data_IF_922925088473
#
_entry.id   IF_922925088473
#
_cell.length_a   1.000
_cell.length_b   1.000
_cell.length_c   1.000
_cell.angle_alpha   90.00
_cell.angle_beta   90.00
_cell.angle_gamma   90.00
#
_symmetry.space_group_name_H-M   'P 1'
#
loop_
_entity.id
_entity.type
_entity.pdbx_description
1 polymer ?
#
# COMPACT_ATOMS: atom_id res chain seq x y z
N UNK A 1 -16.22 21.34 -18.35
CA UNK A 1 -15.61 21.63 -16.81
C UNK A 1 -16.61 22.18 -16.40
N UNK A 2 -17.32 23.01 -16.53
CA UNK A 2 -18.49 23.96 -15.59
C UNK A 2 -19.41 23.04 -14.94
N UNK A 3 -19.88 22.43 -16.02
CA UNK A 3 -20.93 21.66 -15.18
C UNK A 3 -20.22 20.60 -14.23
N UNK A 4 -19.27 20.13 -14.40
CA UNK A 4 -18.51 18.59 -13.31
C UNK A 4 -18.31 19.82 -11.85
N UNK A 5 -18.10 21.48 -12.26
CA UNK A 5 -17.37 21.92 -11.44
C UNK A 5 -18.92 21.76 -10.16
N UNK A 6 -20.25 22.70 -11.08
CA UNK A 6 -21.46 22.60 -10.23
C UNK A 6 -22.07 21.68 -9.86
N UNK A 7 -21.55 20.33 -9.61
CA UNK A 7 -22.15 19.04 -9.65
C UNK A 7 -21.14 18.52 -8.70
N UNK A 8 -19.92 19.27 -7.98
CA UNK A 8 -19.10 19.08 -7.26
C UNK A 8 -17.91 17.74 -7.65
N UNK A 9 -18.03 16.81 -8.98
CA UNK A 9 -17.00 16.47 -9.34
C UNK A 9 -15.68 16.85 -9.05
N UNK A 10 -15.44 18.24 -9.71
CA UNK A 10 -14.01 18.73 -9.68
C UNK A 10 -14.21 20.08 -9.29
N UNK A 11 -13.08 20.08 -8.73
CA UNK A 11 -12.48 21.18 -7.89
C UNK A 11 -11.44 21.73 -8.32
N UNK A 12 -10.91 22.90 -8.86
CA UNK A 12 -9.24 23.58 -9.35
C UNK A 12 -9.25 24.82 -8.74
N UNK A 13 -8.43 24.70 -8.06
CA UNK A 13 -7.55 26.29 -7.73
C UNK A 13 -6.50 26.68 -8.94
N UNK A 14 -6.47 28.05 -9.41
CA UNK A 14 -5.47 29.02 -10.25
C UNK A 14 -4.29 29.01 -9.52
N UNK A 15 -3.18 28.23 -10.12
CA UNK A 15 -1.88 28.30 -9.45
C UNK A 15 -0.87 29.44 -10.47
N UNK A 16 -0.11 30.38 -9.67
CA UNK A 16 1.05 30.94 -10.22
C UNK A 16 2.18 31.22 -9.33
N UNK A 17 3.07 31.53 -10.30
CA UNK A 17 3.84 31.04 -10.08
C UNK A 17 5.27 32.86 -10.26
N UNK A 18 5.84 33.27 -9.21
CA UNK A 18 6.56 34.99 -9.08
C UNK A 18 7.35 34.45 -10.08
N UNK A 19 7.93 35.59 -11.08
CA UNK A 19 8.45 35.26 -12.09
C UNK A 19 10.10 36.02 -11.53
N UNK A 20 10.14 36.25 -10.23
CA UNK A 20 10.95 36.89 -9.14
C UNK A 20 11.94 38.04 -10.48
N UNK A 21 11.33 38.81 -11.24
CA UNK A 21 11.71 39.65 -12.28
C UNK A 21 11.90 41.40 -11.63
N UNK A 22 12.51 41.86 -11.09
CA UNK A 22 12.13 43.57 -10.86
C UNK A 22 12.21 44.27 -12.03
N UNK A 23 11.39 45.40 -11.85
CA UNK A 23 10.62 46.50 -13.53
C UNK A 23 9.69 46.06 -13.92
N UNK A 24 9.67 46.29 -14.88
CA UNK A 24 8.66 46.47 -16.03
C UNK A 24 8.53 45.31 -17.08
N UNK A 25 6.75 44.71 -16.48
CA UNK A 25 6.52 43.48 -16.95
C UNK A 25 5.89 42.41 -16.88
N UNK A 26 5.37 41.34 -17.15
CA UNK A 26 4.99 39.91 -16.44
C UNK A 26 5.25 39.52 -14.91
N UNK A 27 4.64 39.61 -14.04
CA UNK A 27 5.22 39.59 -12.57
C UNK A 27 5.03 38.25 -12.43
N UNK A 28 3.88 37.32 -12.65
CA UNK A 28 3.58 36.07 -12.90
C UNK A 28 3.66 35.00 -13.83
N UNK A 29 4.03 33.83 -13.85
CA UNK A 29 3.87 32.80 -14.68
C UNK A 29 2.74 32.29 -14.21
N UNK A 30 2.07 31.92 -15.50
CA UNK A 30 1.17 31.10 -14.89
C UNK A 30 1.29 29.20 -15.53
N UNK A 31 1.02 28.90 -13.96
CA UNK A 31 1.51 27.38 -14.16
C UNK A 31 0.13 26.44 -14.26
N UNK A 32 0.08 25.20 -14.41
CA UNK A 32 -0.63 24.29 -14.38
C UNK A 32 -1.79 24.17 -13.38
N UNK A 33 -2.99 24.22 -13.02
CA UNK A 33 -4.16 24.48 -11.87
C UNK A 33 -4.01 22.89 -11.44
N UNK A 34 -4.28 23.35 -9.59
CA UNK A 34 -4.69 22.29 -8.93
C UNK A 34 -5.94 21.57 -9.55
N UNK A 35 -6.23 20.26 -9.54
CA UNK A 35 -7.53 20.08 -9.72
C UNK A 35 -7.90 18.87 -8.44
N UNK A 36 -9.18 18.65 -8.42
CA UNK A 36 -9.28 17.65 -7.00
C UNK A 36 -10.51 17.39 -7.23
N UNK A 37 -10.54 16.06 -7.52
CA UNK A 37 -11.86 14.90 -7.88
C UNK A 37 -12.31 14.63 -6.75
N UNK A 38 -13.57 14.44 -6.66
CA UNK A 38 -14.90 14.51 -5.84
C UNK A 38 -16.05 13.56 -6.39
N UNK A 39 -16.24 12.24 -5.42
CA UNK A 39 -17.57 12.10 -6.11
C UNK A 39 -19.03 12.67 -4.78
N UNK A 40 -19.80 13.35 -5.56
CA UNK A 40 -20.88 13.64 -4.40
C UNK A 40 -21.62 12.75 -4.32
N UNK A 41 -22.30 12.90 -2.76
CA UNK A 41 -23.01 12.09 -2.20
C UNK A 41 -24.32 11.55 -3.13
N UNK A 42 -25.10 12.74 -3.72
CA UNK A 42 -26.15 12.08 -4.86
C UNK A 42 -25.80 11.94 -5.97
N UNK A 43 -24.89 11.50 -6.32
CA UNK A 43 -24.26 10.88 -7.14
C UNK A 43 -23.93 9.15 -7.22
N UNK A 44 -22.86 9.18 -5.83
CA UNK A 44 -22.63 8.00 -5.27
C UNK A 44 -23.93 7.24 -4.95
N UNK A 45 -25.10 7.83 -4.53
CA UNK A 45 -26.22 6.99 -4.81
C UNK A 45 -26.99 6.18 -6.13
N UNK A 46 -26.70 6.77 -7.11
CA UNK A 46 -26.82 6.98 -8.48
C UNK A 46 -25.91 5.45 -8.68
N UNK A 47 -25.05 4.91 -8.21
CA UNK A 47 -23.80 3.97 -8.34
C UNK A 47 -24.13 2.91 -7.96
N UNK A 48 -25.30 2.41 -7.17
CA UNK A 48 -25.95 0.97 -6.51
C UNK A 48 -25.10 -0.26 -6.24
N UNK A 49 -24.93 -0.84 -7.09
CA UNK A 49 -24.15 -2.08 -6.57
C UNK A 49 -22.77 -1.60 -6.96
N UNK A 50 -22.41 -0.53 -7.60
CA UNK A 50 -21.00 -0.07 -8.49
C UNK A 50 -20.18 0.48 -7.29
N UNK A 51 -20.84 1.06 -6.43
CA UNK A 51 -20.88 2.55 -5.19
C UNK A 51 -20.59 1.83 -4.02
N UNK A 52 -20.96 0.33 -3.97
CA UNK A 52 -20.51 -0.50 -3.03
C UNK A 52 -19.18 -1.35 -2.66
N UNK A 53 -18.67 -0.98 -1.82
CA UNK A 53 -17.50 -2.36 -1.69
C UNK A 53 -18.14 -3.97 -2.39
N UNK A 54 -17.19 -4.40 -3.24
CA UNK A 54 -17.94 -6.01 -3.67
C UNK A 54 -17.81 -6.73 -2.78
N UNK A 55 -18.61 -7.64 -2.56
CA UNK A 55 -18.47 -8.86 -2.05
C UNK A 55 -17.27 -9.54 -2.05
N UNK A 56 -16.72 -9.94 -0.56
CA UNK A 56 -15.80 -11.20 -0.66
C UNK A 56 -16.17 -12.33 -1.61
N UNK A 57 -14.67 -12.13 -2.46
CA UNK A 57 -15.30 -14.02 -3.55
C UNK A 57 -15.76 -14.87 -2.37
N UNK A 58 -16.76 -15.98 -3.10
CA UNK A 58 -16.94 -17.23 -1.96
C UNK A 58 -15.84 -17.94 -2.07
N UNK A 59 -14.51 -18.38 -2.70
CA UNK A 59 -13.18 -19.01 -2.54
C UNK A 59 -12.60 -18.39 -1.65
N UNK A 60 -12.88 -17.33 -1.35
CA UNK A 60 -11.37 -16.37 -0.12
C UNK A 60 -11.62 -17.20 1.05
N UNK A 61 -12.24 -17.67 1.62
CA UNK A 61 -12.05 -18.51 2.88
C UNK A 61 -11.29 -19.71 2.61
N UNK A 62 -11.61 -20.17 1.44
CA UNK A 62 -10.85 -21.27 1.34
C UNK A 62 -9.43 -20.94 0.87
N UNK A 63 -8.88 -19.88 0.22
CA UNK A 63 -7.22 -19.01 -0.21
C UNK A 63 -6.94 -19.15 1.39
N UNK A 64 -7.89 -18.25 1.86
CA UNK A 64 -6.72 -18.23 3.26
C UNK A 64 -6.43 -19.34 3.98
N UNK A 65 -7.31 -20.42 3.85
CA UNK A 65 -7.23 -21.98 4.59
C UNK A 65 -5.73 -22.59 3.42
N UNK A 66 -5.46 -22.53 2.24
CA UNK A 66 -4.47 -22.84 1.50
C UNK A 66 -3.03 -22.19 1.75
N UNK A 67 -3.36 -20.39 1.36
CA UNK A 67 -1.83 -19.58 2.01
C UNK A 67 -1.29 -19.49 3.32
N UNK A 68 -2.33 -20.39 4.50
CA UNK A 68 -2.07 -20.89 5.68
C UNK A 68 -0.94 -22.11 5.94
N UNK A 69 -1.83 -22.99 5.11
CA UNK A 69 -1.20 -24.01 5.12
C UNK A 69 -0.06 -23.98 4.45
N UNK A 70 -0.33 -23.79 3.46
CA UNK A 70 1.38 -23.19 2.77
C UNK A 70 2.47 -22.36 3.72
N UNK A 71 1.86 -21.71 4.49
CA UNK A 71 3.00 -21.22 5.10
C UNK A 71 3.51 -22.41 6.32
N UNK A 72 2.70 -23.11 6.67
CA UNK A 72 3.07 -23.96 8.09
C UNK A 72 3.48 -25.22 7.45
N UNK A 73 3.49 -25.04 5.86
CA UNK A 73 4.33 -26.41 5.39
C UNK A 73 5.99 -26.10 5.17
N UNK A 74 6.19 -24.48 4.15
CA UNK A 74 6.83 -24.04 4.54
C UNK A 74 7.85 -23.75 5.72
N UNK A 75 7.16 -23.13 6.50
CA UNK A 75 7.84 -23.53 8.10
C UNK A 75 8.39 -24.48 8.51
N UNK A 76 7.59 -25.81 8.65
CA UNK A 76 7.83 -27.12 8.59
C UNK A 76 9.36 -27.61 7.91
N UNK A 77 9.50 -27.33 6.76
CA UNK A 77 10.42 -27.58 6.11
C UNK A 77 11.80 -26.69 6.29
N UNK A 78 11.59 -25.64 6.71
CA UNK A 78 13.18 -24.95 6.94
C UNK A 78 14.10 -25.56 8.08
N UNK A 79 15.35 -25.66 8.23
CA UNK A 79 16.16 -25.72 8.60
C UNK A 79 16.03 -25.19 10.19
N UNK A 80 16.81 -25.45 11.19
CA UNK A 80 16.38 -24.17 12.33
C UNK A 80 16.82 -23.04 12.49
N UNK A 81 18.03 -23.24 11.87
CA UNK A 81 18.69 -21.49 12.03
C UNK A 81 18.10 -20.40 10.96
N UNK A 82 17.34 -21.09 9.60
CA UNK A 82 16.35 -20.40 8.63
C UNK A 82 15.30 -20.21 9.23
N UNK A 83 14.95 -21.00 10.44
CA UNK A 83 13.42 -20.95 10.96
C UNK A 83 13.79 -19.29 12.06
N UNK A 84 14.46 -19.29 12.95
CA UNK A 84 14.88 -18.50 13.62
C UNK A 84 14.93 -16.76 13.03
N UNK A 85 15.58 -17.02 11.52
CA UNK A 85 15.66 -15.91 10.91
C UNK A 85 13.75 -15.76 10.38
N UNK A 86 13.14 -16.23 10.05
CA UNK A 86 11.69 -15.87 9.30
C UNK A 86 10.74 -15.87 10.33
N UNK A 87 10.81 -16.45 11.78
CA UNK A 87 9.66 -16.00 12.77
C UNK A 87 9.95 -14.92 13.68
N UNK A 88 11.58 -14.37 13.99
CA UNK A 88 11.36 -13.17 14.69
C UNK A 88 11.97 -12.14 13.80
N UNK A 89 10.99 -11.16 14.51
CA UNK A 89 10.82 -9.76 13.55
C UNK A 89 12.06 -9.02 14.42
N UNK A 90 12.76 -9.18 15.30
CA UNK A 90 14.02 -8.94 15.72
C UNK A 90 15.42 -9.23 14.48
N UNK A 91 16.03 -8.40 14.30
CA UNK A 91 17.08 -8.93 13.25
C UNK A 91 18.49 -9.13 13.89
N UNK A 92 18.46 -8.95 15.17
CA UNK A 92 19.84 -9.00 16.13
C UNK A 92 19.01 -9.98 16.66
N UNK A 93 18.28 -10.45 17.98
CA UNK A 93 17.77 -11.73 18.40
C UNK A 93 17.72 -12.96 17.15
N UNK A 94 16.57 -12.81 15.89
CA UNK A 94 17.14 -13.35 15.04
C UNK A 94 18.50 -14.12 14.61
N UNK A 95 19.82 -13.18 14.40
CA UNK A 95 20.83 -13.94 13.71
C UNK A 95 21.46 -14.78 14.73
N UNK A 96 21.25 -14.05 16.25
CA UNK A 96 22.28 -14.81 17.43
C UNK A 96 21.21 -16.00 17.47
N UNK A 97 20.00 -16.19 17.56
CA UNK A 97 19.41 -17.31 17.13
C UNK A 97 19.93 -18.53 16.18
N UNK A 98 19.73 -17.98 15.32
CA UNK A 98 20.03 -18.83 13.65
C UNK A 98 21.63 -19.13 14.34
N UNK A 99 22.25 -18.11 14.41
CA UNK A 99 23.70 -19.07 14.90
C UNK A 99 24.38 -19.86 15.54
N UNK A 100 23.43 -20.07 17.09
CA UNK A 100 23.16 -20.71 17.72
C UNK A 100 22.44 -22.44 17.54
N UNK A 101 21.25 -22.03 16.70
CA UNK A 101 20.88 -23.38 15.85
C UNK A 101 21.99 -24.05 15.16
N UNK A 102 22.90 -23.07 14.32
CA UNK A 102 23.55 -24.23 13.26
C UNK A 102 25.02 -24.68 14.27
N UNK A 103 25.26 -24.32 15.33
CA UNK A 103 26.34 -24.56 16.72
C UNK A 103 25.43 -26.07 16.91
N UNK A 104 24.24 -26.36 16.92
CA UNK A 104 23.55 -27.07 17.75
C UNK A 104 23.63 -28.27 16.41
N UNK A 105 22.99 -28.05 15.36
CA UNK A 105 23.18 -28.93 14.20
C UNK A 105 24.48 -29.23 13.90
N UNK A 106 25.22 -28.80 13.91
CA UNK A 106 26.79 -29.20 13.67
C UNK A 106 27.35 -30.53 14.52
N UNK A 107 26.72 -30.02 16.03
CA UNK A 107 27.06 -31.03 17.03
C UNK A 107 26.07 -32.37 17.03
N UNK A 108 24.87 -32.11 16.69
CA UNK A 108 24.26 -33.42 16.14
C UNK A 108 24.68 -34.19 15.07
N UNK A 109 25.32 -33.96 13.87
CA UNK A 109 25.51 -34.57 12.88
C UNK A 109 27.77 -35.25 12.74
N UNK A 110 27.63 -34.94 14.13
CA UNK A 110 29.39 -35.62 14.20
C UNK A 110 29.09 -36.22 15.48
#
# INVERSE_FOLDING_TARGET
>A
LRALRTHGFIDWLRRYVPTGREGRGPQVEQTSNAYRLSLPARARQLLGRLGQTPPMPDDFSYALVQRKAELDAYRASLPLDQLALFEVEDDELAQLLASLARKIQERESS
#
